data_IF_576505715156
#
_entry.id   IF_576505715156
#
_cell.length_a   1.000
_cell.length_b   1.000
_cell.length_c   1.000
_cell.angle_alpha   90.00
_cell.angle_beta   90.00
_cell.angle_gamma   90.00
#
_symmetry.space_group_name_H-M   'P 1'
#
loop_
_entity.id
_entity.type
_entity.pdbx_description
1 polymer ?
#
# COMPACT_ATOMS: atom_id res chain seq x y z
N UNK A 1 48.20 3.93 -33.83
CA UNK A 1 47.52 5.24 -33.66
C UNK A 1 46.34 3.79 -33.07
N UNK A 2 45.94 3.82 -31.87
CA UNK A 2 44.54 3.12 -31.28
C UNK A 2 43.80 3.81 -30.60
N UNK A 3 42.97 3.69 -31.35
CA UNK A 3 41.12 4.25 -31.16
C UNK A 3 41.10 3.34 -29.92
N UNK A 4 40.96 4.58 -28.69
CA UNK A 4 40.17 3.95 -27.43
C UNK A 4 38.56 3.68 -27.76
N UNK A 5 38.28 2.10 -27.25
CA UNK A 5 36.86 2.79 -28.01
C UNK A 5 36.06 3.22 -26.42
N UNK A 6 35.23 4.00 -26.09
CA UNK A 6 34.42 4.09 -25.27
C UNK A 6 33.34 3.43 -25.02
N UNK A 7 33.59 2.28 -24.48
CA UNK A 7 32.63 1.38 -24.00
C UNK A 7 31.25 2.51 -23.19
N UNK A 8 30.41 2.34 -23.90
CA UNK A 8 28.63 3.02 -23.43
C UNK A 8 28.29 2.07 -22.54
N UNK A 9 28.50 2.35 -21.13
CA UNK A 9 27.74 1.26 -19.99
C UNK A 9 26.74 2.21 -20.61
N UNK A 10 25.77 1.11 -21.28
CA UNK A 10 24.33 1.40 -20.80
C UNK A 10 23.72 0.58 -19.51
N UNK A 11 23.81 1.93 -18.61
CA UNK A 11 22.85 1.80 -17.58
C UNK A 11 21.39 1.78 -18.10
N UNK A 12 20.59 0.72 -18.29
CA UNK A 12 19.52 0.65 -17.96
C UNK A 12 18.44 0.86 -16.88
N UNK A 13 18.08 1.74 -16.56
CA UNK A 13 17.61 2.55 -15.20
C UNK A 13 16.62 1.42 -14.95
N UNK A 14 16.54 1.06 -13.90
CA UNK A 14 15.41 0.23 -13.04
C UNK A 14 14.11 0.24 -13.74
N UNK A 15 13.50 -0.34 -13.92
CA UNK A 15 11.97 -0.20 -13.98
C UNK A 15 11.09 0.84 -13.22
N UNK A 16 11.94 0.70 -11.96
CA UNK A 16 10.63 1.61 -11.10
C UNK A 16 11.80 3.36 -10.59
N UNK A 17 13.14 3.44 -11.46
CA UNK A 17 13.52 5.16 -11.75
C UNK A 17 12.59 4.99 -13.03
N UNK A 18 12.74 4.15 -13.81
CA UNK A 18 11.53 5.08 -14.92
C UNK A 18 10.63 5.18 -14.95
N UNK A 19 9.53 4.45 -14.13
CA UNK A 19 7.88 4.91 -13.43
C UNK A 19 8.06 6.09 -12.35
N UNK A 20 9.39 6.59 -11.76
CA UNK A 20 9.23 7.39 -11.33
C UNK A 20 9.49 9.04 -11.61
N UNK A 21 10.28 8.71 -13.51
CA UNK A 21 10.97 9.13 -13.86
C UNK A 21 9.56 10.43 -15.04
N UNK A 22 8.50 9.32 -14.60
CA UNK A 22 7.00 9.42 -15.34
C UNK A 22 6.60 10.83 -14.36
N UNK A 23 5.92 11.70 -14.64
CA UNK A 23 5.17 12.90 -13.63
C UNK A 23 4.00 11.71 -12.54
N UNK A 24 3.53 12.05 -11.15
CA UNK A 24 3.13 11.43 -10.27
C UNK A 24 1.51 10.92 -11.39
N UNK A 25 1.03 11.47 -11.64
CA UNK A 25 -0.15 11.43 -12.49
C UNK A 25 -0.43 10.24 -13.70
N UNK A 26 0.68 10.08 -14.05
CA UNK A 26 0.97 8.89 -14.81
C UNK A 26 1.83 7.91 -14.85
N UNK A 27 2.53 7.64 -13.05
CA UNK A 27 3.07 6.56 -12.97
C UNK A 27 2.10 4.93 -13.27
N UNK A 28 0.94 4.96 -12.29
CA UNK A 28 -0.20 4.00 -12.76
C UNK A 28 -0.20 3.95 -14.21
N UNK A 29 -0.21 4.95 -14.80
CA UNK A 29 -0.80 4.58 -16.73
C UNK A 29 0.56 3.65 -16.93
N UNK A 30 2.20 4.19 -16.54
CA UNK A 30 3.70 3.26 -16.89
C UNK A 30 3.11 2.42 -16.64
N UNK A 31 2.66 1.63 -14.91
CA UNK A 31 2.78 0.73 -14.63
C UNK A 31 1.90 -0.30 -15.33
N UNK A 32 0.49 0.01 -15.87
CA UNK A 32 -0.30 -0.64 -16.79
C UNK A 32 0.03 -0.92 -17.82
N UNK A 33 1.10 -0.32 -18.40
CA UNK A 33 1.42 -0.28 -19.57
C UNK A 33 2.81 -1.62 -19.53
N UNK A 34 3.04 -1.85 -18.68
CA UNK A 34 4.74 -2.33 -18.48
C UNK A 34 4.09 -3.61 -17.89
N UNK A 35 3.16 -3.92 -17.15
CA UNK A 35 3.22 -4.76 -15.84
C UNK A 35 3.65 -6.44 -16.60
N UNK A 36 2.96 -6.70 -17.79
CA UNK A 36 3.37 -8.09 -18.07
C UNK A 36 4.78 -8.03 -18.57
N UNK A 37 5.77 -7.19 -18.81
CA UNK A 37 7.09 -7.57 -18.88
C UNK A 37 8.02 -7.11 -17.83
N UNK A 38 7.29 -6.91 -16.84
CA UNK A 38 7.79 -6.77 -15.63
C UNK A 38 8.46 -7.91 -14.90
N UNK A 39 9.69 -8.22 -14.72
CA UNK A 39 10.09 -9.32 -13.86
C UNK A 39 9.21 -9.42 -12.48
N UNK A 40 9.41 -10.27 -11.07
CA UNK A 40 8.35 -10.19 -10.20
C UNK A 40 9.23 -9.23 -9.39
N UNK A 41 10.80 -9.21 -9.02
CA UNK A 41 11.41 -8.19 -8.61
C UNK A 41 10.81 -7.20 -8.76
N UNK A 42 10.76 -6.58 -9.98
CA UNK A 42 10.28 -5.14 -10.85
C UNK A 42 9.05 -4.66 -10.75
N UNK A 43 8.20 -5.81 -10.51
CA UNK A 43 7.01 -5.38 -10.46
C UNK A 43 6.30 -5.17 -8.69
N UNK A 44 6.95 -5.62 -7.64
CA UNK A 44 6.39 -5.68 -6.52
C UNK A 44 7.75 -4.34 -6.36
N UNK A 45 8.93 -3.79 -6.39
CA UNK A 45 9.57 -2.81 -6.85
C UNK A 45 8.53 -1.39 -6.95
N UNK A 46 7.99 -1.39 -8.06
CA UNK A 46 7.27 -0.65 -8.80
C UNK A 46 6.06 -0.87 -8.46
N UNK A 47 5.62 -1.59 -7.58
CA UNK A 47 4.15 -1.10 -6.42
C UNK A 47 4.25 -0.56 -5.59
N UNK A 48 5.66 -0.70 -4.35
CA UNK A 48 6.05 -0.26 -3.56
C UNK A 48 6.38 1.54 -3.94
N UNK A 49 6.74 1.68 -5.05
CA UNK A 49 7.01 2.60 -5.17
C UNK A 49 5.93 3.58 -5.86
N UNK A 50 4.87 2.59 -6.42
CA UNK A 50 3.15 3.65 -6.13
C UNK A 50 2.58 4.12 -5.15
N UNK A 51 2.79 3.19 -4.11
CA UNK A 51 2.08 3.12 -2.55
C UNK A 51 2.91 4.52 -2.21
N UNK A 52 4.28 4.70 -1.89
CA UNK A 52 4.13 5.72 -0.85
C UNK A 52 4.53 7.12 -2.35
N UNK A 53 4.53 6.92 -3.32
CA UNK A 53 4.55 8.34 -4.22
C UNK A 53 3.42 8.66 -4.94
N UNK A 54 2.26 7.96 -4.86
CA UNK A 54 1.60 8.35 -5.64
C UNK A 54 -0.11 7.94 -4.52
N UNK A 55 -0.37 8.61 -3.83
CA UNK A 55 -1.67 8.44 -2.89
C UNK A 55 -2.49 8.82 -3.83
N UNK A 56 -2.83 9.19 -5.24
CA UNK A 56 -3.72 9.52 -5.64
C UNK A 56 -4.76 7.89 -6.38
N UNK A 57 -3.71 7.10 -6.59
CA UNK A 57 -4.04 5.82 -6.58
C UNK A 57 -5.39 4.89 -6.05
N UNK A 58 -6.12 5.09 -5.21
CA UNK A 58 -7.11 5.18 -4.52
C UNK A 58 -8.59 3.99 -5.27
N UNK A 59 -7.90 3.64 -6.79
CA UNK A 59 -8.25 2.36 -6.70
C UNK A 59 -8.62 1.16 -5.96
N UNK A 60 -9.05 0.94 -5.11
CA UNK A 60 -9.16 -0.32 -4.29
C UNK A 60 -9.44 -1.41 -4.79
N UNK A 61 -9.79 -1.78 -6.26
CA UNK A 61 -9.96 -2.97 -6.32
C UNK A 61 -8.68 -3.15 -7.42
N UNK A 62 -8.20 -2.05 -7.95
CA UNK A 62 -6.93 -2.25 -8.67
C UNK A 62 -5.99 -2.73 -7.74
N UNK A 63 -5.48 -1.88 -6.34
CA UNK A 63 -5.18 -2.44 -5.65
C UNK A 63 -4.94 -3.66 -4.69
N UNK A 64 -6.37 -4.45 -4.66
CA UNK A 64 -6.49 -5.89 -4.93
C UNK A 64 -6.23 -6.78 -6.11
N UNK A 65 -6.43 -6.48 -7.24
CA UNK A 65 -6.12 -7.31 -8.18
C UNK A 65 -4.63 -7.48 -8.12
N UNK A 66 -3.85 -6.17 -7.92
CA UNK A 66 -2.06 -6.37 -7.95
C UNK A 66 -1.32 -6.79 -6.56
N UNK A 67 -1.91 -7.08 -5.10
CA UNK A 67 -1.51 -7.03 -4.23
C UNK A 67 -1.58 -8.40 -3.68
N UNK A 68 -3.01 -9.24 -4.53
CA UNK A 68 -3.18 -10.95 -4.02
C UNK A 68 -3.26 -11.61 -5.45
N UNK A 69 -2.53 -10.81 -6.29
CA UNK A 69 -2.21 -11.41 -7.90
C UNK A 69 -0.81 -12.84 -6.97
N UNK A 70 -0.93 -13.61 -8.41
CA UNK A 70 -0.29 -15.01 -8.04
C UNK A 70 1.08 -14.64 -8.55
N UNK A 71 1.99 -13.42 -8.26
CA UNK A 71 3.38 -13.55 -8.30
C UNK A 71 4.23 -13.65 -6.84
N UNK A 72 5.22 -14.44 -7.31
CA UNK A 72 6.04 -14.72 -5.93
C UNK A 72 6.61 -13.46 -5.37
N UNK A 73 7.12 -13.58 -4.09
CA UNK A 73 8.52 -12.87 -3.67
C UNK A 73 7.69 -11.27 -3.27
N UNK A 74 6.26 -11.40 -3.25
CA UNK A 74 5.43 -10.15 -2.94
C UNK A 74 6.80 -9.40 -1.62
N UNK A 75 7.59 -9.97 -0.80
CA UNK A 75 7.95 -8.81 0.02
C UNK A 75 9.61 -8.06 -0.41
N UNK A 76 9.47 -8.60 -1.93
CA UNK A 76 10.34 -7.60 -2.53
C UNK A 76 9.96 -6.00 -2.33
N UNK A 77 8.15 -6.15 -2.15
CA UNK A 77 7.68 -4.61 -2.07
C UNK A 77 8.06 -3.88 -0.49
N UNK A 78 9.13 -4.47 0.35
CA UNK A 78 8.95 -4.23 1.44
C UNK A 78 10.44 -4.22 2.14
N UNK A 79 11.11 -3.01 2.39
CA UNK A 79 12.04 -2.97 3.17
C UNK A 79 12.72 -4.26 4.08
N UNK A 80 13.93 -4.10 4.26
CA UNK A 80 14.23 -5.24 4.88
C UNK A 80 13.98 -5.07 6.32
N UNK A 81 13.69 -4.07 7.06
CA UNK A 81 13.36 -3.84 8.65
C UNK A 81 11.51 -3.80 8.48
N UNK A 82 10.88 -3.67 7.31
CA UNK A 82 9.69 -3.75 7.52
C UNK A 82 9.57 -5.39 7.04
N UNK A 83 10.25 -6.00 6.13
CA UNK A 83 9.93 -7.76 5.72
C UNK A 83 10.21 -8.12 7.15
N UNK A 84 11.26 -7.87 8.16
CA UNK A 84 11.39 -8.45 9.44
C UNK A 84 9.92 -8.54 10.58
N UNK A 85 9.70 -7.07 10.20
CA UNK A 85 8.16 -7.05 10.96
C UNK A 85 6.88 -7.95 10.26
N UNK A 86 7.10 -7.80 9.24
CA UNK A 86 6.08 -8.57 8.48
C UNK A 86 5.70 -10.07 8.88
N UNK A 87 7.15 -11.21 9.01
CA UNK A 87 7.48 -12.16 8.84
C UNK A 87 7.11 -12.89 10.39
N UNK A 88 6.72 -11.75 11.29
CA UNK A 88 6.51 -12.03 12.90
C UNK A 88 5.04 -11.79 13.20
N UNK A 89 4.54 -11.77 11.90
CA UNK A 89 2.94 -11.34 12.02
C UNK A 89 2.38 -13.31 11.79
N UNK A 90 2.66 -13.74 12.46
CA UNK A 90 2.26 -15.52 12.86
C UNK A 90 0.77 -15.44 13.67
N UNK A 91 -0.58 -14.70 13.64
CA UNK A 91 -1.66 -14.67 14.46
C UNK A 91 -1.94 -13.75 14.11
N UNK A 92 -3.81 -13.86 14.30
CA UNK A 92 -4.88 -12.80 14.15
C UNK A 92 -3.81 -11.56 14.99
N UNK A 93 -4.34 -10.27 14.20
CA UNK A 93 -3.72 -9.27 14.50
C UNK A 93 -5.23 -8.23 15.26
N UNK A 94 -5.65 -7.71 15.76
CA UNK A 94 -6.40 -6.34 16.25
C UNK A 94 -5.56 -5.38 15.20
N UNK A 95 -6.06 -4.60 14.31
CA UNK A 95 -5.91 -3.45 13.63
C UNK A 95 -6.97 -2.67 13.61
N UNK A 96 -6.32 -1.34 13.50
CA UNK A 96 -7.39 -0.14 13.77
C UNK A 96 -7.54 1.25 12.13
N UNK A 97 -8.76 1.44 12.31
CA UNK A 97 -8.49 2.33 10.88
C UNK A 97 -9.03 3.61 11.15
N UNK A 98 -9.05 5.05 11.10
CA UNK A 98 -9.52 6.01 10.94
C UNK A 98 -10.41 6.34 9.89
N UNK A 99 -11.21 7.08 9.73
CA UNK A 99 -12.77 7.61 8.44
C UNK A 99 -12.89 8.54 9.02
N UNK A 100 -13.48 9.53 8.22
CA UNK A 100 -13.54 10.77 7.79
C UNK A 100 -15.09 10.99 8.33
N UNK A 101 -15.93 10.11 7.18
CA UNK A 101 -17.80 10.63 6.77
C UNK A 101 -17.84 9.25 7.41
N UNK A 102 -17.82 7.94 7.06
CA UNK A 102 -18.95 6.85 7.24
C UNK A 102 -17.78 5.76 7.55
N UNK A 103 -17.82 4.82 8.55
CA UNK A 103 -17.31 3.16 8.48
C UNK A 103 -17.41 2.39 7.05
N UNK A 104 -17.89 3.16 6.48
CA UNK A 104 -17.74 1.96 5.19
C UNK A 104 -17.28 2.96 3.96
N UNK A 105 -16.29 3.83 3.96
CA UNK A 105 -15.49 4.81 2.84
C UNK A 105 -14.51 4.11 2.90
N UNK A 106 -13.95 2.99 3.41
CA UNK A 106 -13.22 2.28 3.86
C UNK A 106 -12.16 1.90 3.01
N UNK A 107 -10.53 1.98 3.56
CA UNK A 107 -9.42 1.76 2.35
C UNK A 107 -9.01 0.77 2.86
N UNK A 108 -7.88 0.15 2.08
CA UNK A 108 -6.97 -0.96 2.53
C UNK A 108 -5.90 -0.79 3.42
N UNK A 109 -5.52 0.64 3.80
CA UNK A 109 -4.56 0.99 4.73
C UNK A 109 -4.81 0.99 6.40
N UNK A 110 -4.14 -0.19 7.16
CA UNK A 110 -4.61 -0.29 8.66
C UNK A 110 -2.99 -0.61 9.42
N UNK A 111 -3.11 0.19 10.88
CA UNK A 111 -2.62 0.17 11.75
C UNK A 111 -2.46 -0.75 12.80
N UNK A 112 -1.53 -1.32 13.82
CA UNK A 112 -1.78 -1.71 14.70
C UNK A 112 -1.59 -0.59 16.39
N UNK A 113 -1.17 0.47 16.15
CA UNK A 113 -1.16 1.65 16.87
C UNK A 113 -2.61 2.78 16.51
N UNK A 114 -3.28 2.79 17.33
CA UNK A 114 -4.72 2.98 18.19
C UNK A 114 -4.25 4.82 17.67
N UNK A 115 -3.47 5.35 18.13
CA UNK A 115 -3.24 7.28 18.19
C UNK A 115 -3.56 7.21 16.71
N UNK A 116 -2.23 6.25 15.89
CA UNK A 116 -2.50 6.76 14.65
C UNK A 116 -3.70 6.91 13.75
N UNK A 117 -4.60 5.67 14.10
CA UNK A 117 -5.84 5.70 13.88
C UNK A 117 -6.48 7.30 14.38
N UNK A 118 -6.53 7.29 15.50
CA UNK A 118 -7.10 8.72 15.77
C UNK A 118 -6.62 9.78 14.85
N UNK A 119 -5.23 10.11 14.91
CA UNK A 119 -4.64 11.02 13.63
C UNK A 119 -5.10 11.17 12.46
N UNK A 120 -5.41 9.84 11.79
CA UNK A 120 -5.69 9.72 10.48
C UNK A 120 -7.43 10.55 11.15
N UNK A 121 -8.21 9.63 11.55
CA UNK A 121 -9.71 10.07 11.93
C UNK A 121 -9.93 11.68 12.18
N UNK A 122 -9.10 12.13 12.89
CA UNK A 122 -9.72 13.28 13.48
C UNK A 122 -8.55 14.56 13.01
N UNK A 123 -7.47 14.53 12.66
CA UNK A 123 -6.54 15.32 12.22
C UNK A 123 -6.10 15.24 10.74
N UNK A 124 -5.92 14.50 9.88
CA UNK A 124 -5.26 14.28 8.72
C UNK A 124 -6.12 14.37 7.79
N UNK A 125 -7.91 13.26 7.73
CA UNK A 125 -8.61 13.68 7.33
C UNK A 125 -9.73 14.87 7.52
N UNK A 126 -9.80 15.57 8.70
CA UNK A 126 -10.77 17.02 8.67
C UNK A 126 -10.57 17.67 7.86
N UNK A 127 -9.45 18.04 7.39
CA UNK A 127 -8.81 18.55 5.97
C UNK A 127 -9.33 18.53 4.46
N UNK A 128 -10.41 17.01 4.84
CA UNK A 128 -10.95 16.66 3.58
C UNK A 128 -12.46 17.44 3.33
N UNK A 129 -12.10 17.49 1.81
CA UNK A 129 -13.90 17.89 1.51
C UNK A 129 -15.18 17.10 1.80
N UNK A 130 -15.76 17.28 2.92
CA UNK A 130 -17.11 16.70 3.55
C UNK A 130 -16.79 15.59 4.59
N UNK A 131 -15.80 15.99 5.15
CA UNK A 131 -15.73 15.83 6.58
C UNK A 131 -16.74 15.92 7.53
N UNK A 132 -17.27 15.56 8.08
CA UNK A 132 -18.33 15.52 9.34
C UNK A 132 -18.17 15.16 10.52
N UNK A 133 -17.52 15.50 11.99
CA UNK A 133 -17.09 15.20 12.78
C UNK A 133 -17.65 14.35 13.51
N UNK A 134 -19.20 14.41 13.60
CA UNK A 134 -20.00 13.43 14.32
C UNK A 134 -19.89 12.28 13.39
N UNK A 135 -19.62 12.02 12.36
CA UNK A 135 -19.30 10.62 11.45
C UNK A 135 -18.44 10.18 11.36
N UNK A 136 -16.94 11.08 12.12
CA UNK A 136 -15.49 10.55 11.90
C UNK A 136 -15.64 9.36 13.42
N UNK A 137 -14.59 8.63 12.76
CA UNK A 137 -14.20 7.60 13.91
C UNK A 137 -13.31 6.68 13.44
N UNK A 138 -12.88 5.79 14.55
CA UNK A 138 -11.80 4.79 14.30
C UNK A 138 -13.23 3.40 14.71
N UNK A 139 -12.39 2.24 13.48
CA UNK A 139 -13.10 1.30 13.73
C UNK A 139 -11.43 0.34 13.82
N UNK A 140 -11.80 -0.79 14.60
CA UNK A 140 -11.04 -2.07 14.42
C UNK A 140 -11.71 -3.14 14.73
N UNK A 141 -10.47 -3.80 13.87
CA UNK A 141 -10.70 -5.14 13.06
C UNK A 141 -9.57 -6.12 13.13
N UNK A 142 -10.47 -7.80 13.82
CA UNK A 142 -9.18 -8.78 14.04
C UNK A 142 -8.88 -9.57 12.09
N UNK A 143 -7.79 -9.30 11.99
CA UNK A 143 -6.72 -9.73 10.41
C UNK A 143 -6.21 -11.27 10.92
N UNK A 144 -6.48 -11.94 9.95
CA UNK A 144 -5.75 -13.26 9.87
C UNK A 144 -4.24 -12.79 9.00
N UNK A 145 -3.11 -13.54 9.13
CA UNK A 145 -1.63 -12.86 8.94
C UNK A 145 -1.89 -13.12 6.91
N UNK A 146 -3.03 -13.72 6.81
CA UNK A 146 -3.49 -14.05 4.76
C UNK A 146 -3.96 -13.17 4.97
N UNK A 147 -4.82 -12.20 5.20
CA UNK A 147 -5.56 -10.84 4.89
C UNK A 147 -4.75 -9.80 4.88
N UNK A 148 -3.47 -10.03 4.96
CA UNK A 148 -1.98 -9.17 5.43
C UNK A 148 -0.92 -8.97 3.56
N UNK A 149 -1.68 -8.01 2.66
CA UNK A 149 -0.60 -8.10 1.76
C UNK A 149 0.79 -7.57 2.33
N UNK A 150 0.87 -6.35 2.93
CA UNK A 150 2.35 -6.21 2.92
C UNK A 150 2.04 -5.11 4.47
N UNK A 151 3.65 -5.05 4.85
CA UNK A 151 3.83 -3.94 5.91
C UNK A 151 4.22 -2.70 5.63
N UNK A 152 4.52 -1.60 5.94
CA UNK A 152 4.54 -0.08 5.68
C UNK A 152 5.23 0.34 6.91
N UNK A 153 6.46 1.10 7.23
CA UNK A 153 6.62 2.01 8.14
C UNK A 153 7.55 3.01 7.54
N UNK A 154 7.71 3.68 6.42
CA UNK A 154 8.41 4.58 5.75
C UNK A 154 7.73 6.27 6.62
N UNK A 155 6.74 6.11 7.24
CA UNK A 155 6.69 7.23 8.08
C UNK A 155 6.15 7.29 9.42
N UNK A 156 6.49 5.98 9.78
CA UNK A 156 6.70 5.54 11.11
C UNK A 156 4.99 4.90 11.60
N UNK A 157 4.21 4.83 10.85
CA UNK A 157 2.90 4.77 11.12
C UNK A 157 2.00 3.21 11.13
N UNK A 158 3.00 2.10 10.89
CA UNK A 158 3.24 0.84 11.36
C UNK A 158 1.83 0.37 9.95
N UNK A 159 1.85 0.65 9.12
CA UNK A 159 0.94 0.52 8.62
C UNK A 159 0.64 -0.75 7.48
N UNK A 160 -0.23 -1.60 7.72
CA UNK A 160 -0.73 -2.70 7.11
C UNK A 160 -1.54 -2.79 6.22
N UNK A 161 -1.43 -3.26 4.65
CA UNK A 161 -2.32 -3.35 3.79
C UNK A 161 -3.20 -4.49 3.54
N UNK A 162 -4.10 -4.14 3.91
CA UNK A 162 -5.15 -5.62 4.04
C UNK A 162 -6.05 -5.75 3.00
N UNK A 163 -6.75 -6.82 2.47
CA UNK A 163 -7.53 -6.96 1.89
C UNK A 163 -8.99 -5.90 2.21
N UNK A 164 -9.48 -5.78 0.56
CA UNK A 164 -10.49 -5.25 0.61
C UNK A 164 -11.47 -5.42 1.11
N UNK A 165 -11.98 -6.88 0.13
CA UNK A 165 -12.79 -7.67 0.68
C UNK A 165 -12.90 -8.45 2.36
N UNK A 166 -11.76 -8.37 2.80
CA UNK A 166 -11.76 -8.82 3.92
C UNK A 166 -11.92 -7.25 4.94
N UNK A 167 -11.51 -6.59 5.01
CA UNK A 167 -11.69 -5.37 6.00
C UNK A 167 -13.43 -5.07 5.58
N UNK A 168 -14.16 -5.43 4.61
CA UNK A 168 -15.68 -5.01 4.31
C UNK A 168 -16.48 -6.34 5.31
N UNK A 169 -16.14 -7.68 5.17
CA UNK A 169 -16.85 -8.80 5.93
C UNK A 169 -16.85 -8.57 7.14
N UNK A 170 -15.47 -8.12 7.84
CA UNK A 170 -15.22 -7.79 9.46
C UNK A 170 -15.68 -6.49 9.88
N UNK A 171 -16.06 -5.60 9.00
CA UNK A 171 -16.75 -4.53 9.70
C UNK A 171 -18.31 -4.51 9.57
N UNK A 172 -18.94 -4.95 8.52
CA UNK A 172 -20.09 -5.86 8.16
C UNK A 172 -20.35 -6.45 9.65
N UNK A 173 -19.76 -7.55 9.71
CA UNK A 173 -20.13 -8.79 11.32
C UNK A 173 -19.94 -7.55 12.35
N UNK A 174 -19.29 -6.60 12.49
CA UNK A 174 -19.45 -5.79 14.00
C UNK A 174 -20.48 -4.94 13.99
N UNK A 175 -20.86 -3.89 12.82
CA UNK A 175 -22.35 -3.66 12.68
C UNK A 175 -23.57 -4.64 12.62
N UNK A 176 -23.89 -5.48 12.80
CA UNK A 176 -24.49 -6.75 12.88
C UNK A 176 -24.66 -7.67 14.37
N UNK A 177 -23.74 -7.66 14.79
CA UNK A 177 -23.31 -8.21 16.37
C UNK A 177 -24.38 -7.05 17.44
#
# INVERSE_FOLDING_TARGET
PMVSAVQYIETSSRPADQMRSTPPTQRKIWFDMHVDDLSDRDYWSCLATLWVTDYLAHERGWWHDHLWCNRPHRSAAMTPAERAIYEQINGPTILYRGYASAANSIGISWTDDPSVAEFFAYDFLSHQPGYTPDTAGIVSCVFHPTEVALFKNENGEREFIVSEPAALVHITDQMTA
#
